data_IF_373439307346
#
_entry.id   IF_373439307346
#
_cell.length_a   1.000
_cell.length_b   1.000
_cell.length_c   1.000
_cell.angle_alpha   90.00
_cell.angle_beta   90.00
_cell.angle_gamma   90.00
#
_symmetry.space_group_name_H-M   'P 1'
#
loop_
_entity.id
_entity.type
_entity.pdbx_description
1 polymer ?
#
# COMPACT_ATOMS: atom_id res chain seq x y z
N UNK A 1 5.96 7.18 -2.07
CA UNK A 1 5.75 6.13 -1.18
C UNK A 1 4.80 5.27 -2.39
N UNK A 2 4.91 3.96 -2.04
CA UNK A 2 4.02 3.07 -2.90
C UNK A 2 3.68 1.45 -2.31
N UNK A 3 2.00 1.72 -2.28
CA UNK A 3 1.98 0.55 -1.34
C UNK A 3 1.38 -0.45 -2.52
N UNK A 4 2.20 -1.91 -2.10
CA UNK A 4 2.20 -2.76 -3.29
C UNK A 4 1.01 -3.99 -2.30
N UNK A 5 -0.31 -3.76 -2.15
CA UNK A 5 -1.43 -4.51 -1.23
C UNK A 5 -1.77 -5.01 -2.37
N UNK A 6 -1.84 -4.97 -3.13
CA UNK A 6 -2.60 -5.64 -4.28
C UNK A 6 -1.77 -6.76 -5.18
N UNK A 7 -0.33 -6.70 -4.91
CA UNK A 7 0.33 -7.82 -5.11
C UNK A 7 1.72 -8.35 -4.37
N UNK A 8 1.32 -7.68 -3.05
CA UNK A 8 2.11 -8.31 -1.98
C UNK A 8 1.47 -9.28 -0.83
N UNK A 9 0.10 -8.74 -0.67
CA UNK A 9 -1.22 -8.38 0.49
C UNK A 9 -0.95 -7.87 1.31
N UNK A 10 -1.28 -8.04 2.95
CA UNK A 10 -0.75 -7.55 3.84
C UNK A 10 0.89 -8.37 4.16
N UNK A 11 1.70 -8.21 3.74
CA UNK A 11 2.54 -8.87 3.84
C UNK A 11 3.74 -7.68 4.67
N UNK A 12 4.60 -7.69 5.19
CA UNK A 12 5.96 -7.09 6.00
C UNK A 12 6.19 -6.11 4.64
N UNK A 13 6.91 -7.08 3.27
CA UNK A 13 7.35 -6.15 2.25
C UNK A 13 6.17 -5.13 1.91
N UNK A 14 5.39 -4.82 2.11
CA UNK A 14 3.94 -4.09 1.44
C UNK A 14 4.64 -2.20 0.79
N UNK A 15 5.47 -2.11 1.36
CA UNK A 15 5.35 -0.56 1.02
C UNK A 15 6.94 -0.04 0.63
N UNK A 16 6.95 0.31 -0.28
CA UNK A 16 8.23 0.55 -1.20
C UNK A 16 8.74 1.93 -1.30
N UNK A 17 9.41 2.41 -0.62
CA UNK A 17 10.14 3.64 -1.13
C UNK A 17 10.88 3.73 -2.32
N UNK A 18 10.84 4.85 -3.35
CA UNK A 18 11.89 5.41 -4.50
C UNK A 18 11.61 6.51 -4.48
N UNK A 19 13.18 6.91 -5.10
CA UNK A 19 13.16 9.05 -5.18
C UNK A 19 12.67 8.97 -6.11
N UNK A 20 12.20 10.49 -6.86
CA UNK A 20 12.35 10.58 -7.65
C UNK A 20 13.24 11.75 -8.07
N UNK A 21 13.73 12.06 -9.68
CA UNK A 21 14.61 12.94 -9.29
C UNK A 21 14.21 13.30 -10.73
N UNK A 22 14.38 14.47 -11.54
CA UNK A 22 14.06 15.25 -12.82
C UNK A 22 12.83 14.65 -13.56
N UNK A 23 11.90 14.64 -12.23
CA UNK A 23 10.62 13.90 -13.15
C UNK A 23 10.27 12.66 -13.39
N UNK A 24 11.58 11.62 -13.07
CA UNK A 24 11.88 10.23 -13.47
C UNK A 24 11.83 9.83 -12.04
N UNK A 25 11.23 8.32 -11.97
CA UNK A 25 11.37 7.13 -10.69
C UNK A 25 12.84 6.69 -11.00
N UNK A 26 13.58 6.49 -9.54
CA UNK A 26 15.08 5.98 -9.79
C UNK A 26 14.91 4.44 -8.79
N UNK A 27 14.71 3.65 -10.15
CA UNK A 27 14.00 2.25 -9.62
C UNK A 27 15.46 1.81 -8.61
N UNK A 28 17.01 2.17 -8.93
CA UNK A 28 17.52 2.06 -8.06
C UNK A 28 17.69 2.43 -6.73
N UNK A 29 17.30 3.05 -6.23
CA UNK A 29 16.92 4.04 -5.31
C UNK A 29 14.93 2.97 -4.50
N UNK A 30 15.24 1.69 -5.02
CA UNK A 30 14.02 1.46 -4.26
C UNK A 30 14.21 0.25 -3.25
N UNK A 31 13.44 0.65 -2.00
CA UNK A 31 13.35 0.08 -0.81
C UNK A 31 12.35 -0.04 -0.31
N UNK A 32 11.65 -1.82 0.46
CA UNK A 32 10.90 -1.90 1.32
C UNK A 32 10.99 -0.92 2.61
N UNK A 33 10.40 -0.91 3.09
CA UNK A 33 9.56 0.52 4.30
C UNK A 33 9.11 -0.56 5.22
N UNK A 34 9.38 -0.61 5.84
CA UNK A 34 8.36 -1.44 7.37
C UNK A 34 7.18 -0.06 8.03
N UNK A 35 6.02 -1.12 8.00
CA UNK A 35 5.34 -0.17 8.57
C UNK A 35 5.31 0.48 9.63
N UNK A 36 5.88 0.63 10.39
CA UNK A 36 6.77 1.15 11.66
C UNK A 36 7.43 2.61 11.21
N UNK A 37 7.80 2.40 10.41
CA UNK A 37 8.54 3.55 9.62
C UNK A 37 8.07 4.52 8.73
N UNK A 38 6.24 4.45 8.84
CA UNK A 38 5.39 5.11 8.15
C UNK A 38 4.76 6.06 9.09
N UNK A 39 3.79 7.22 8.45
CA UNK A 39 3.51 8.50 9.48
C UNK A 39 1.83 7.43 9.90
N UNK A 40 1.54 7.79 10.97
CA UNK A 40 -0.02 7.11 11.09
C UNK A 40 -1.22 7.75 10.40
N UNK A 41 -1.30 8.50 9.96
CA UNK A 41 -1.66 9.77 9.09
C UNK A 41 -1.45 9.43 7.71
N UNK A 42 -0.48 9.10 6.67
CA UNK A 42 -0.69 8.36 5.57
C UNK A 42 -0.99 6.79 5.67
N UNK A 43 -1.03 6.31 6.49
CA UNK A 43 -1.66 4.32 7.11
C UNK A 43 -3.36 4.74 7.08
N UNK A 44 -3.92 6.09 7.89
CA UNK A 44 -5.00 6.62 8.10
C UNK A 44 -5.56 6.79 6.74
N UNK A 45 -5.32 7.97 5.87
CA UNK A 45 -5.29 7.92 4.62
C UNK A 45 -5.85 7.04 3.68
N UNK A 46 -4.97 6.47 3.85
CA UNK A 46 -4.65 5.00 3.32
C UNK A 46 -5.92 4.19 3.17
N UNK A 47 -6.17 3.52 4.64
CA UNK A 47 -7.57 3.11 4.94
C UNK A 47 -8.75 3.48 4.52
N UNK A 48 -9.10 4.91 4.91
CA UNK A 48 -10.27 5.83 4.15
C UNK A 48 -10.19 5.18 2.64
N UNK A 49 -9.45 5.76 1.89
CA UNK A 49 -9.01 5.25 0.78
C UNK A 49 -9.92 4.15 -0.02
N UNK A 50 -9.35 2.80 0.71
CA UNK A 50 -9.30 1.69 0.44
C UNK A 50 -10.95 1.47 0.89
N UNK A 51 -11.72 2.03 1.81
CA UNK A 51 -12.94 2.03 2.18
C UNK A 51 -14.01 2.38 0.87
N UNK A 52 -13.42 3.55 0.35
CA UNK A 52 -14.41 3.98 -0.46
C UNK A 52 -13.98 3.65 -1.89
N UNK A 53 -13.10 3.36 -1.67
CA UNK A 53 -12.82 2.53 -3.37
C UNK A 53 -12.32 0.74 -3.35
N UNK A 54 -13.59 0.18 -2.65
CA UNK A 54 -13.40 -0.92 -2.57
C UNK A 54 -13.09 -2.06 -3.63
N UNK A 55 -13.38 -1.73 -4.98
CA UNK A 55 -13.31 -2.06 -6.06
C UNK A 55 -11.90 -2.23 -6.68
N UNK A 56 -11.09 -1.20 -6.22
CA UNK A 56 -9.89 -1.27 -6.51
C UNK A 56 -8.85 -2.38 -5.99
N UNK A 57 -9.26 -2.76 -5.08
CA UNK A 57 -8.87 -4.24 -4.14
C UNK A 57 -9.28 -5.85 -5.03
N UNK A 58 -10.23 -5.58 -5.94
CA UNK A 58 -10.77 -7.07 -6.50
C UNK A 58 -9.61 -7.27 -7.44
N UNK A 59 -9.20 -7.20 -8.46
CA UNK A 59 -8.23 -7.57 -9.11
C UNK A 59 -7.00 -7.87 -8.19
N UNK A 60 -7.16 -7.73 -6.36
CA UNK A 60 -5.61 -7.99 -6.40
C UNK A 60 -5.55 -9.55 -5.54
N UNK A 61 -3.96 -9.74 -4.70
CA UNK A 61 -3.83 -11.34 -4.18
C UNK A 61 -4.59 -11.30 -3.22
N UNK A 62 -5.28 -10.16 -2.34
CA UNK A 62 -5.87 -10.67 -1.16
C UNK A 62 -7.25 -11.50 -1.37
N UNK A 63 -7.80 -12.15 -0.48
CA UNK A 63 -8.85 -12.79 -0.01
C UNK A 63 -9.94 -12.31 0.00
N UNK A 64 -10.80 -12.23 -0.71
CA UNK A 64 -12.47 -11.75 -0.07
C UNK A 64 -12.39 -11.28 1.46
N UNK A 65 -11.93 -12.20 2.32
CA UNK A 65 -12.01 -12.06 3.82
C UNK A 65 -10.87 -10.77 3.84
N UNK A 66 -9.58 -10.58 3.84
CA UNK A 66 -9.12 -9.89 3.50
C UNK A 66 -8.85 -8.86 3.31
N UNK A 67 -10.01 -8.33 2.32
CA UNK A 67 -10.53 -7.14 1.75
C UNK A 67 -12.06 -6.48 2.54
N UNK A 68 -12.28 -7.38 3.19
CA UNK A 68 -13.71 -7.19 4.06
C UNK A 68 -13.04 -6.63 5.41
N UNK A 69 -11.91 -6.97 5.79
CA UNK A 69 -11.17 -6.45 6.79
C UNK A 69 -10.77 -5.44 6.94
N UNK A 70 -10.15 -4.98 6.09
CA UNK A 70 -9.56 -3.58 5.49
C UNK A 70 -11.06 -2.66 5.80
N UNK A 71 -12.11 -3.65 5.23
CA UNK A 71 -13.33 -2.18 4.66
C UNK A 71 -14.35 -1.71 6.52
N UNK A 72 -13.65 -2.59 7.14
CA UNK A 72 -14.67 -2.82 8.13
C UNK A 72 -13.96 -1.61 9.85
N UNK A 73 -12.65 -1.88 9.43
CA UNK A 73 -11.63 -0.92 10.65
C UNK A 73 -11.97 0.53 10.59
#
# INVERSE_FOLDING_TARGET
MFDLACSNGLEWNRFVAVKIMDGSLKLNSARVVETNELSKELLSQQAVFFKANAESMNDSVLTEEQILSVQQD
#
